data_IF_599676250492
#
_entry.id   IF_599676250492
#
_cell.length_a   1.000
_cell.length_b   1.000
_cell.length_c   1.000
_cell.angle_alpha   90.00
_cell.angle_beta   90.00
_cell.angle_gamma   90.00
#
_symmetry.space_group_name_H-M   'P 1'
#
loop_
_entity.id
_entity.type
_entity.pdbx_description
1 polymer ?
#
# COMPACT_ATOMS: atom_id res chain seq x y z
N UNK A 1 -1.07 -13.07 5.49
CA UNK A 1 -1.16 -12.23 6.61
C UNK A 1 -1.14 -12.72 8.08
N UNK A 2 -0.29 -13.06 7.86
CA UNK A 2 0.49 -13.17 9.70
C UNK A 2 0.97 -11.96 9.68
N UNK A 3 0.52 -10.67 10.55
CA UNK A 3 1.24 -9.61 10.72
C UNK A 3 2.53 -9.47 11.31
N UNK A 4 3.35 -8.31 10.89
CA UNK A 4 4.78 -8.10 11.79
C UNK A 4 4.67 -7.78 13.00
N UNK A 5 3.68 -8.47 13.78
CA UNK A 5 4.29 -8.70 15.40
C UNK A 5 3.44 -9.94 15.84
N UNK A 6 3.84 -10.91 15.42
CA UNK A 6 2.82 -12.20 15.72
C UNK A 6 2.98 -12.39 17.66
N UNK A 7 3.82 -11.69 18.32
CA UNK A 7 3.38 -11.78 19.99
C UNK A 7 2.55 -10.65 20.37
N UNK A 8 2.06 -9.92 19.72
CA UNK A 8 0.89 -8.93 19.92
C UNK A 8 0.09 -9.78 19.72
N UNK A 9 -0.42 -10.25 18.53
CA UNK A 9 -1.74 -11.26 18.11
C UNK A 9 -1.31 -12.09 19.53
N UNK A 10 -0.32 -12.84 19.58
CA UNK A 10 -0.17 -13.85 20.67
C UNK A 10 -1.30 -13.47 21.86
N UNK A 11 -0.59 -12.51 22.26
CA UNK A 11 -1.11 -11.24 23.15
C UNK A 11 -2.46 -10.95 23.52
N UNK A 12 -2.60 -10.72 22.49
CA UNK A 12 -4.33 -10.38 22.22
C UNK A 12 -5.14 -11.61 22.56
N UNK A 13 -4.93 -12.51 22.00
CA UNK A 13 -5.70 -14.06 21.74
C UNK A 13 -5.49 -14.72 23.28
N UNK A 14 -4.53 -14.47 23.91
CA UNK A 14 -4.28 -15.80 24.92
C UNK A 14 -4.48 -14.45 26.60
N UNK A 15 -4.67 -13.32 26.28
CA UNK A 15 -5.27 -12.77 27.74
C UNK A 15 -3.89 -12.22 28.89
N UNK A 16 -2.75 -12.77 28.32
CA UNK A 16 -1.64 -13.02 29.29
C UNK A 16 -0.29 -13.17 28.42
N UNK A 17 0.91 -12.25 28.55
CA UNK A 17 2.23 -12.39 28.19
C UNK A 17 2.93 -13.57 28.54
N UNK A 18 2.81 -14.28 29.62
CA UNK A 18 3.20 -15.28 30.30
C UNK A 18 2.51 -16.29 30.25
N UNK A 19 3.24 -17.62 29.89
CA UNK A 19 2.65 -19.02 30.50
C UNK A 19 2.64 -20.01 29.01
N UNK A 20 2.36 -20.97 29.14
CA UNK A 20 2.72 -22.45 28.63
C UNK A 20 1.45 -21.95 26.84
N UNK A 21 0.09 -21.31 27.24
CA UNK A 21 -0.60 -21.18 26.36
C UNK A 21 -0.41 -19.95 25.48
N UNK A 22 0.51 -19.32 26.15
CA UNK A 22 1.22 -17.94 24.85
C UNK A 22 1.94 -18.73 23.82
N UNK A 23 2.90 -19.45 24.76
CA UNK A 23 4.02 -20.01 23.75
C UNK A 23 3.48 -21.14 22.58
N UNK A 24 2.31 -22.09 22.80
CA UNK A 24 1.78 -22.77 21.68
C UNK A 24 0.50 -22.17 21.26
N UNK A 25 0.04 -20.75 21.35
CA UNK A 25 -0.50 -19.70 20.72
C UNK A 25 0.37 -18.93 19.23
N UNK A 26 2.01 -18.96 20.36
CA UNK A 26 2.99 -18.41 19.11
C UNK A 26 3.20 -19.49 18.14
N UNK A 27 3.39 -20.73 18.91
CA UNK A 27 3.97 -21.80 17.28
C UNK A 27 3.27 -22.16 16.19
N UNK A 28 1.52 -21.74 16.97
CA UNK A 28 0.21 -21.89 16.16
C UNK A 28 0.41 -20.65 15.09
N UNK A 29 0.73 -19.43 15.39
CA UNK A 29 0.63 -18.37 14.35
C UNK A 29 1.84 -18.81 13.55
N UNK A 30 3.18 -19.04 13.62
CA UNK A 30 4.17 -19.22 12.89
C UNK A 30 4.25 -20.54 11.81
N UNK A 31 3.69 -21.31 12.33
CA UNK A 31 2.90 -22.78 11.85
C UNK A 31 1.89 -22.32 10.51
N UNK A 32 1.00 -21.43 10.71
CA UNK A 32 -0.12 -20.78 10.32
C UNK A 32 0.29 -20.05 9.04
N UNK A 33 1.39 -18.86 9.38
CA UNK A 33 2.23 -17.99 8.51
C UNK A 33 2.80 -18.47 7.96
N UNK A 34 3.57 -19.80 8.36
CA UNK A 34 4.73 -20.89 7.16
C UNK A 34 3.99 -21.05 6.28
N UNK A 35 2.58 -21.87 6.75
CA UNK A 35 1.73 -22.64 5.32
C UNK A 35 1.29 -21.76 4.30
N UNK A 36 0.57 -20.89 5.15
CA UNK A 36 -0.16 -19.81 4.29
C UNK A 36 1.09 -19.29 3.08
N UNK A 37 2.05 -18.79 4.03
CA UNK A 37 3.50 -17.93 2.69
C UNK A 37 3.69 -19.21 1.51
N UNK A 38 4.32 -20.43 2.21
CA UNK A 38 4.16 -21.10 1.08
C UNK A 38 3.17 -21.37 0.19
N UNK A 39 2.03 -21.57 0.40
CA UNK A 39 1.07 -21.74 -0.43
C UNK A 39 0.95 -20.57 -0.81
N UNK A 40 1.24 -19.72 -1.03
CA UNK A 40 1.41 -18.29 -1.92
C UNK A 40 2.47 -18.39 -2.50
N UNK A 41 3.45 -19.33 -2.58
CA UNK A 41 4.79 -18.85 -3.26
C UNK A 41 4.74 -19.86 -4.37
N UNK A 42 3.85 -20.97 -3.50
CA UNK A 42 3.88 -22.08 -4.46
C UNK A 42 2.83 -22.03 -5.59
N UNK A 43 2.31 -21.00 -5.37
CA UNK A 43 1.10 -20.54 -6.62
C UNK A 43 0.08 -21.83 -6.36
N UNK A 44 -0.20 -22.47 -4.93
CA UNK A 44 -0.77 -23.70 -5.22
C UNK A 44 -2.01 -23.63 -5.76
N UNK A 45 -2.27 -24.25 -6.86
CA UNK A 45 -3.58 -24.84 -7.50
C UNK A 45 -4.68 -24.95 -6.92
N UNK A 46 -4.51 -25.62 -5.82
CA UNK A 46 -5.52 -25.93 -5.12
C UNK A 46 -5.89 -25.31 -3.65
N UNK A 47 -5.08 -24.25 -3.32
CA UNK A 47 -4.74 -23.08 -2.45
C UNK A 47 -5.86 -22.88 -1.83
N UNK A 48 -6.43 -22.34 -0.58
CA UNK A 48 -7.92 -22.10 0.21
C UNK A 48 -8.81 -21.19 -0.48
N UNK A 49 -9.49 -21.42 -1.11
CA UNK A 49 -11.07 -20.36 -1.64
C UNK A 49 -11.32 -19.67 -0.50
N UNK A 50 -10.89 -18.71 -0.56
CA UNK A 50 -11.42 -17.48 0.31
C UNK A 50 -13.02 -17.05 -0.10
N UNK A 51 -14.15 -17.09 -0.04
CA UNK A 51 -15.65 -16.72 -0.35
C UNK A 51 -15.62 -16.82 -1.37
N UNK A 52 -15.16 -18.28 -2.34
CA UNK A 52 -15.11 -18.60 -3.56
C UNK A 52 -14.41 -18.33 -4.51
N UNK A 53 -13.24 -17.04 -4.56
CA UNK A 53 -12.42 -16.40 -4.63
C UNK A 53 -11.03 -16.66 -4.73
N UNK A 54 -10.44 -17.03 -6.03
CA UNK A 54 -9.00 -17.42 -6.02
C UNK A 54 -8.05 -16.19 -5.17
N UNK A 55 -7.18 -16.25 -4.59
CA UNK A 55 -6.15 -15.39 -3.59
C UNK A 55 -5.86 -14.04 -5.27
N UNK A 56 -5.51 -14.64 -6.37
CA UNK A 56 -5.03 -14.37 -7.50
C UNK A 56 -6.23 -12.89 -7.95
N UNK A 57 -7.37 -13.78 -7.66
CA UNK A 57 -8.83 -12.51 -8.48
C UNK A 57 -8.79 -11.85 -7.57
N UNK A 58 -8.61 -11.63 -5.64
CA UNK A 58 -8.74 -10.44 -5.32
C UNK A 58 -7.73 -9.86 -5.03
N UNK A 59 -6.81 -10.30 -5.81
CA UNK A 59 -5.55 -8.66 -5.65
C UNK A 59 -5.65 -7.96 -6.87
N UNK A 60 -6.64 -8.65 -8.14
CA UNK A 60 -6.72 -8.28 -9.20
C UNK A 60 -7.89 -7.29 -8.93
N UNK A 61 -9.03 -7.23 -8.35
CA UNK A 61 -10.21 -7.11 -7.49
C UNK A 61 -10.09 -5.82 -6.72
N UNK A 62 -8.82 -5.73 -6.05
CA UNK A 62 -8.30 -4.64 -4.91
C UNK A 62 -7.69 -3.64 -6.22
N UNK A 63 -7.08 -4.10 -6.82
CA UNK A 63 -5.97 -2.56 -7.70
C UNK A 63 -7.05 -1.79 -8.61
N UNK A 64 -8.02 -2.75 -8.98
CA UNK A 64 -9.09 -2.09 -9.68
C UNK A 64 -10.14 -1.06 -9.13
N UNK A 65 -10.46 -1.66 -8.58
CA UNK A 65 -11.25 -0.81 -7.37
C UNK A 65 -10.22 0.31 -6.03
N UNK A 66 -9.07 -0.10 -6.88
CA UNK A 66 -8.31 1.86 -6.17
C UNK A 66 -8.02 2.65 -7.29
N UNK A 67 -8.04 3.64 -6.77
CA UNK A 67 -7.33 4.98 -7.34
C UNK A 67 -6.09 5.18 -7.67
N UNK A 68 -5.45 4.07 -7.89
CA UNK A 68 -3.70 4.05 -8.18
C UNK A 68 -3.41 5.12 -9.01
N UNK A 69 -4.02 4.95 -9.77
CA UNK A 69 -3.95 6.82 -10.74
C UNK A 69 -5.13 7.64 -10.73
N UNK A 70 -4.79 9.28 -10.00
CA UNK A 70 -6.16 9.92 -10.01
C UNK A 70 -5.64 10.77 -10.83
N UNK A 71 -6.36 11.12 -12.04
CA UNK A 71 -6.98 12.51 -12.60
C UNK A 71 -7.89 12.99 -12.53
N UNK A 72 -7.25 14.45 -11.90
CA UNK A 72 -8.72 15.40 -11.41
C UNK A 72 -8.16 16.85 -11.73
N UNK A 73 -7.16 17.19 -13.47
CA UNK A 73 -6.53 17.44 -13.87
C UNK A 73 -5.16 17.89 -13.62
N UNK A 74 -4.45 17.40 -12.93
CA UNK A 74 -3.07 16.41 -12.82
C UNK A 74 -3.00 15.23 -12.56
N UNK A 75 -1.88 14.64 -12.48
CA UNK A 75 -1.64 13.09 -12.19
C UNK A 75 -0.76 12.87 -10.70
N UNK A 76 -1.91 11.96 -10.29
CA UNK A 76 -1.35 12.04 -8.94
C UNK A 76 -1.15 10.29 -8.47
N UNK A 77 -0.36 10.02 -8.05
CA UNK A 77 0.43 8.51 -7.70
C UNK A 77 1.07 8.40 -6.16
N UNK A 78 0.62 7.12 -5.40
CA UNK A 78 1.77 6.69 -4.51
C UNK A 78 2.29 5.60 -5.47
N UNK A 79 4.23 5.68 -5.23
CA UNK A 79 4.99 5.06 -5.61
C UNK A 79 5.41 3.90 -4.93
N UNK A 80 5.48 2.73 -4.66
CA UNK A 80 6.90 2.08 -3.93
C UNK A 80 7.96 1.87 -4.72
N UNK A 81 9.06 2.58 -4.78
CA UNK A 81 10.10 2.31 -5.10
C UNK A 81 11.13 2.30 -3.93
N UNK A 82 12.82 1.99 -4.19
CA UNK A 82 13.41 2.06 -3.58
C UNK A 82 14.28 3.13 -3.69
N UNK A 83 15.41 3.69 -2.91
CA UNK A 83 15.78 5.07 -2.91
C UNK A 83 16.78 4.90 -4.42
N UNK A 84 17.38 4.19 -5.39
CA UNK A 84 17.88 4.46 -6.38
C UNK A 84 17.07 4.89 -7.45
N UNK A 85 15.90 3.92 -7.23
CA UNK A 85 14.92 3.94 -8.45
C UNK A 85 14.06 5.35 -8.42
N UNK A 86 13.85 5.65 -7.28
CA UNK A 86 13.42 7.46 -6.84
C UNK A 86 14.34 8.31 -7.40
N UNK A 87 14.98 7.84 -7.26
CA UNK A 87 16.61 9.12 -7.41
C UNK A 87 16.74 9.55 -8.91
N UNK A 88 16.78 8.16 -9.71
CA UNK A 88 17.10 7.92 -11.16
C UNK A 88 15.30 8.63 -11.51
N UNK A 89 14.01 8.53 -11.02
CA UNK A 89 12.73 8.94 -11.52
C UNK A 89 12.75 10.18 -11.28
N UNK A 90 13.82 10.78 -10.12
CA UNK A 90 13.29 12.33 -9.99
C UNK A 90 14.21 13.56 -10.55
N UNK A 91 15.04 12.70 -11.01
CA UNK A 91 16.08 13.25 -12.37
C UNK A 91 15.70 13.31 -13.55
N UNK A 92 14.63 11.97 -13.96
CA UNK A 92 14.03 12.38 -15.29
C UNK A 92 12.47 13.56 -15.38
N UNK A 93 11.68 13.25 -13.88
CA UNK A 93 10.90 14.82 -13.75
C UNK A 93 11.75 16.09 -14.20
N UNK A 94 13.09 16.25 -13.48
CA UNK A 94 13.72 17.37 -12.77
C UNK A 94 14.05 17.49 -14.94
N UNK A 95 14.63 17.43 -15.51
CA UNK A 95 14.82 16.92 -16.85
C UNK A 95 13.87 17.66 -17.65
N UNK A 96 12.60 17.19 -17.43
CA UNK A 96 11.62 17.27 -17.85
C UNK A 96 10.69 18.77 -17.36
N UNK A 97 11.06 19.12 -16.18
CA UNK A 97 11.19 20.62 -15.91
C UNK A 97 11.75 21.64 -16.50
N UNK A 98 13.29 21.21 -16.37
CA UNK A 98 14.00 21.99 -16.94
C UNK A 98 13.71 22.28 -18.51
N UNK A 99 13.09 21.82 -19.15
CA UNK A 99 12.76 21.50 -20.78
C UNK A 99 11.27 22.13 -20.74
N UNK A 100 10.47 22.35 -19.34
CA UNK A 100 9.43 23.10 -19.55
C UNK A 100 8.08 22.58 -19.79
N UNK A 101 8.45 21.27 -19.69
CA UNK A 101 7.44 20.41 -20.02
C UNK A 101 6.63 19.70 -19.15
N UNK A 102 6.94 20.00 -18.16
CA UNK A 102 5.82 19.91 -16.54
C UNK A 102 6.15 20.61 -15.68
N UNK A 103 5.03 20.60 -14.69
CA UNK A 103 5.43 20.98 -13.29
C UNK A 103 5.59 19.65 -12.54
N UNK A 104 6.29 19.58 -11.15
CA UNK A 104 6.24 18.29 -10.48
C UNK A 104 6.53 18.74 -9.01
N UNK A 105 5.84 17.93 -8.32
CA UNK A 105 6.22 17.43 -6.77
C UNK A 105 6.11 16.23 -6.13
N UNK A 106 7.24 15.82 -5.24
CA UNK A 106 7.06 14.71 -4.86
C UNK A 106 6.77 15.17 -3.08
N UNK A 107 6.47 13.68 -2.39
CA UNK A 107 6.74 13.80 -1.16
C UNK A 107 7.15 12.28 -0.89
N UNK A 108 8.41 12.19 0.08
CA UNK A 108 9.06 10.94 0.58
C UNK A 108 8.29 10.35 2.04
N UNK A 109 7.88 8.96 2.04
CA UNK A 109 6.70 8.44 2.80
C UNK A 109 7.41 7.26 3.26
N UNK A 110 7.60 6.34 4.67
CA UNK A 110 7.89 5.35 5.04
C UNK A 110 6.65 4.30 4.92
N UNK A 111 5.24 4.60 4.56
CA UNK A 111 4.01 3.89 4.29
C UNK A 111 2.74 4.63 3.73
N UNK A 112 2.41 4.03 2.75
CA UNK A 112 0.89 4.14 1.81
C UNK A 112 -0.12 3.68 3.16
N UNK A 113 -1.03 4.79 2.81
CA UNK A 113 -2.34 5.17 3.50
C UNK A 113 -3.67 4.09 2.15
N UNK A 114 -4.70 2.97 2.96
CA UNK A 114 -5.45 3.07 2.06
C UNK A 114 -6.77 3.16 2.47
N UNK A 115 -7.63 4.02 2.61
CA UNK A 115 -8.67 3.89 2.89
C UNK A 115 -10.17 3.30 2.21
N UNK A 116 -10.85 2.09 2.53
CA UNK A 116 -11.85 1.96 1.53
C UNK A 116 -13.22 2.73 2.14
N UNK A 117 -14.29 2.91 0.96
CA UNK A 117 -15.32 3.48 0.97
C UNK A 117 -16.15 1.87 0.87
N UNK A 118 -16.96 1.85 1.24
CA UNK A 118 -17.97 0.74 0.95
C UNK A 118 -19.50 1.26 1.17
N UNK A 119 -20.40 1.00 0.23
CA UNK A 119 -21.39 0.89 -0.10
C UNK A 119 -22.22 0.07 0.85
N UNK A 120 -23.31 0.57 1.49
CA UNK A 120 -24.47 -0.43 2.21
C UNK A 120 -25.12 -1.61 1.00
N UNK A 121 -25.09 -2.80 1.65
CA UNK A 121 -26.19 -3.54 0.51
C UNK A 121 -25.18 -3.69 -0.74
N UNK A 122 -23.78 -3.38 -1.39
CA UNK A 122 -22.99 -3.97 -2.09
C UNK A 122 -21.80 -4.48 -2.23
N UNK A 123 -21.61 -5.29 -2.72
CA UNK A 123 -19.95 -5.56 -3.09
C UNK A 123 -18.63 -4.58 -3.81
N UNK A 124 -19.53 -3.90 -3.74
CA UNK A 124 -18.55 -2.57 -4.71
C UNK A 124 -17.55 -1.86 -3.81
N UNK A 125 -16.43 -1.80 -3.60
CA UNK A 125 -15.74 -0.96 -2.99
C UNK A 125 -14.97 0.17 -3.46
N UNK A 126 -14.28 1.23 -3.44
CA UNK A 126 -13.14 1.78 -3.56
C UNK A 126 -12.44 2.22 -2.30
N UNK A 127 -11.06 1.96 -3.43
CA UNK A 127 -10.01 2.21 -2.28
C UNK A 127 -9.02 3.26 -2.49
N UNK A 128 -9.38 4.55 -1.75
CA UNK A 128 -8.56 5.59 -1.83
C UNK A 128 -6.98 5.44 -1.03
N UNK A 129 -6.08 5.45 -1.76
CA UNK A 129 -4.68 5.70 -1.83
C UNK A 129 -3.94 6.72 -2.02
N UNK A 130 -3.27 7.14 -0.63
CA UNK A 130 -2.22 8.42 -0.75
C UNK A 130 -1.38 7.77 0.74
N UNK A 131 -0.52 8.98 0.68
CA UNK A 131 0.91 8.30 1.71
C UNK A 131 0.62 9.08 3.20
N UNK A 132 1.31 8.69 4.11
CA UNK A 132 1.47 9.04 5.05
C UNK A 132 2.01 10.14 5.35
N UNK A 133 1.29 11.18 6.41
CA UNK A 133 2.48 12.35 6.71
C UNK A 133 2.55 13.60 6.08
N UNK A 134 1.00 13.22 5.52
CA UNK A 134 1.13 15.10 4.27
C UNK A 134 0.58 14.34 2.88
N UNK A 135 1.44 13.41 2.54
CA UNK A 135 1.53 12.65 1.38
C UNK A 135 0.81 13.82 -0.27
N UNK A 136 0.22 13.44 -0.39
CA UNK A 136 -0.41 14.38 -1.84
C UNK A 136 -0.33 16.32 -1.38
N UNK A 137 -0.16 16.26 -0.62
CA UNK A 137 -0.67 17.61 0.04
C UNK A 137 0.87 18.47 0.13
N UNK A 138 1.85 17.69 0.84
CA UNK A 138 3.25 18.14 1.02
C UNK A 138 3.95 18.23 -0.74
N UNK A 139 3.62 17.10 -1.55
CA UNK A 139 3.85 17.20 -2.83
C UNK A 139 3.49 18.01 -3.86
N UNK A 140 2.16 18.71 -3.12
CA UNK A 140 1.93 19.73 -4.07
C UNK A 140 2.16 21.29 -3.86
N UNK A 141 2.72 21.38 -2.20
CA UNK A 141 3.43 22.47 -2.15
C UNK A 141 4.54 22.86 -3.32
N UNK A 142 5.29 21.75 -3.60
CA UNK A 142 6.76 22.03 -4.28
C UNK A 142 6.05 22.04 -5.93
N UNK A 143 4.93 21.26 -6.57
CA UNK A 143 4.28 21.87 -7.67
C UNK A 143 3.67 23.03 -7.70
N UNK A 144 3.14 23.72 -6.92
CA UNK A 144 2.60 25.18 -6.60
C UNK A 144 3.29 26.01 -6.57
N UNK A 145 4.37 25.96 -6.39
CA UNK A 145 5.78 27.09 -5.94
C UNK A 145 6.34 26.69 -7.40
N UNK A 146 6.75 25.74 -8.03
CA UNK A 146 7.20 25.29 -9.96
C UNK A 146 6.47 26.70 -10.65
N UNK A 147 4.76 26.52 -10.56
CA UNK A 147 3.96 26.72 -11.38
C UNK A 147 3.68 28.67 -11.30
N UNK A 148 3.90 28.60 -9.71
CA UNK A 148 4.13 30.59 -9.64
C UNK A 148 5.63 31.03 -9.97
N UNK A 149 6.15 30.45 -9.76
CA UNK A 149 7.51 30.74 -10.46
C UNK A 149 7.50 30.98 -11.94
N UNK A 150 6.64 29.84 -12.48
CA UNK A 150 7.04 30.19 -14.14
C UNK A 150 6.11 31.09 -14.60
N UNK A 151 5.36 32.04 -13.84
CA UNK A 151 4.21 32.71 -13.99
C UNK A 151 4.72 34.47 -13.56
N UNK A 152 6.08 34.32 -13.10
CA UNK A 152 6.40 35.82 -13.02
C UNK A 152 7.39 36.16 -14.01
#
# INVERSE_FOLDING_TARGET
>A
MSGKYPSKEATVHSGSRTGIFYFLRRIKIKIEGLAVNLAIKTQWRFGPKINGKELRELRKSQVIASDFRKYDGTLKMVIACDSDSRESFLKFLDDLYRQGKLFYGYHVSDRALMTCALHEGSIREVHFVDSADGGYALAAAQLKEQIKASRG
#
